data_IF_111714023958
#
_entry.id   IF_111714023958
#
_cell.length_a   1.000
_cell.length_b   1.000
_cell.length_c   1.000
_cell.angle_alpha   90.00
_cell.angle_beta   90.00
_cell.angle_gamma   90.00
#
_symmetry.space_group_name_H-M   'P 1'
#
loop_
_entity.id
_entity.type
_entity.pdbx_description
1 polymer ?
#
# COMPACT_ATOMS: atom_id res chain seq x y z
N UNK A 1 7.92 -5.88 1.92
CA UNK A 1 7.76 -4.44 2.07
C UNK A 1 8.25 -3.05 1.51
N UNK A 2 6.66 -2.88 0.64
CA UNK A 2 6.75 -1.77 0.14
C UNK A 2 5.92 -0.56 0.78
N UNK A 3 6.85 0.64 0.24
CA UNK A 3 6.21 1.70 0.90
C UNK A 3 5.65 2.80 -0.12
N UNK A 4 4.65 2.93 0.08
CA UNK A 4 3.79 4.34 -0.92
C UNK A 4 3.13 5.24 -0.26
N UNK A 5 3.27 6.79 -1.17
CA UNK A 5 1.79 7.57 -0.04
C UNK A 5 0.64 7.09 -0.44
N UNK A 6 0.18 7.83 0.65
CA UNK A 6 -1.54 8.08 0.85
C UNK A 6 -2.44 8.10 -0.98
N UNK A 7 -1.81 8.81 -1.69
CA UNK A 7 -2.73 9.14 -3.62
C UNK A 7 -1.96 7.88 -4.24
N UNK A 8 -1.02 7.49 -3.86
CA UNK A 8 -0.51 5.96 -4.87
C UNK A 8 -0.94 4.46 -4.05
N UNK A 9 -1.86 5.07 -2.66
CA UNK A 9 -2.37 4.00 -1.92
C UNK A 9 -3.79 3.14 -2.50
N UNK A 10 -4.37 4.92 -2.91
CA UNK A 10 -5.61 4.83 -3.17
C UNK A 10 -5.88 4.29 -4.61
N UNK A 11 -5.47 4.93 -5.63
CA UNK A 11 -5.21 3.89 -7.00
C UNK A 11 -5.14 2.65 -6.84
N UNK A 12 -4.06 2.46 -5.95
CA UNK A 12 -4.05 0.72 -6.18
C UNK A 12 -4.58 -0.35 -4.67
N UNK A 13 -5.37 0.16 -4.38
CA UNK A 13 -5.74 -0.21 -3.23
C UNK A 13 -6.42 -1.85 -3.12
N UNK A 14 -7.02 -2.09 -4.08
CA UNK A 14 -7.14 -3.60 -4.21
C UNK A 14 -6.31 -4.59 -4.34
N UNK A 15 -5.18 -3.99 -4.88
CA UNK A 15 -3.89 -4.89 -5.46
C UNK A 15 -3.17 -4.74 -4.64
N UNK A 16 -3.15 -3.43 -2.89
CA UNK A 16 -2.14 -3.90 -2.20
C UNK A 16 -3.09 -4.88 -0.79
N UNK A 17 -4.11 -4.92 -1.05
CA UNK A 17 -4.48 -5.66 0.26
C UNK A 17 -4.32 -7.22 -0.93
N UNK A 18 -4.05 -7.45 -1.62
CA UNK A 18 -3.79 -8.93 -2.29
C UNK A 18 -2.51 -8.96 -1.84
N UNK A 19 -1.34 -8.33 -2.21
CA UNK A 19 -0.18 -8.22 -1.63
C UNK A 19 0.12 -8.38 0.16
N UNK A 20 -0.84 -7.62 1.01
CA UNK A 20 -1.04 -7.99 2.07
C UNK A 20 -1.19 -9.51 2.56
N UNK A 21 -2.31 -9.77 2.08
CA UNK A 21 -2.98 -11.28 2.17
C UNK A 21 -2.31 -12.43 2.15
N UNK A 22 -1.32 -12.13 0.88
CA UNK A 22 -0.14 -13.06 0.64
C UNK A 22 1.05 -13.05 1.79
N UNK A 23 1.19 -11.97 2.59
CA UNK A 23 1.71 -11.85 3.77
C UNK A 23 2.85 -10.72 3.48
N UNK A 24 3.05 -9.70 2.31
CA UNK A 24 3.57 -8.83 2.53
C UNK A 24 3.10 -7.58 3.22
N UNK A 25 4.25 -7.15 3.91
CA UNK A 25 4.36 -5.80 4.30
C UNK A 25 4.06 -4.06 3.87
N UNK A 26 3.16 -3.77 3.87
CA UNK A 26 2.40 -2.74 3.49
C UNK A 26 2.71 -1.12 4.32
N UNK A 27 3.59 -0.52 3.54
CA UNK A 27 2.98 0.61 4.66
C UNK A 27 2.98 1.94 3.83
N UNK A 28 1.79 3.02 4.39
CA UNK A 28 1.36 3.43 3.87
C UNK A 28 2.24 5.03 4.62
N UNK A 29 2.38 6.07 3.34
CA UNK A 29 2.91 7.27 4.38
C UNK A 29 2.19 8.51 3.82
N UNK A 30 1.95 9.87 4.82
CA UNK A 30 1.98 10.95 4.21
C UNK A 30 2.66 11.82 3.87
N UNK A 31 2.90 12.18 2.55
CA UNK A 31 3.70 12.99 2.51
C UNK A 31 2.84 14.87 2.66
N UNK A 32 3.52 15.08 3.77
CA UNK A 32 3.01 16.98 4.11
C UNK A 32 3.55 17.93 2.98
#
# INVERSE_FOLDING_TARGET
MTTLTIDQAKDHLAELLAKAADGEEIVIVRDD
#
